data_IF_734208602210
#
_entry.id   IF_734208602210
#
_cell.length_a   1.000
_cell.length_b   1.000
_cell.length_c   1.000
_cell.angle_alpha   90.00
_cell.angle_beta   90.00
_cell.angle_gamma   90.00
#
_symmetry.space_group_name_H-M   'P 1'
#
loop_
_entity.id
_entity.type
_entity.pdbx_description
1 polymer ?
#
# COMPACT_ATOMS: atom_id res chain seq x y z
N UNK A 1 -4.33 -22.44 -3.77
CA UNK A 1 -4.04 -21.26 -3.26
C UNK A 1 -2.84 -20.85 -4.07
N UNK A 2 -2.95 -20.18 -4.81
CA UNK A 2 -1.57 -20.13 -5.94
C UNK A 2 -1.37 -18.15 -6.22
N UNK A 3 -2.59 -17.96 -6.59
CA UNK A 3 -2.58 -16.06 -7.20
C UNK A 3 -2.90 -15.24 -6.28
N UNK A 4 -4.16 -14.38 -7.09
CA UNK A 4 -4.61 -13.15 -5.78
C UNK A 4 -5.21 -13.43 -4.67
N UNK A 5 -5.15 -14.56 -4.17
CA UNK A 5 -5.54 -15.09 -2.88
C UNK A 5 -4.29 -14.45 -1.77
N UNK A 6 -3.44 -15.12 -2.13
CA UNK A 6 -2.08 -14.88 -1.52
C UNK A 6 -1.69 -13.73 -1.51
N UNK A 7 -1.93 -12.58 -2.69
CA UNK A 7 -1.83 -11.13 -2.83
C UNK A 7 -2.58 -10.36 -1.63
N UNK A 8 -4.02 -11.08 -1.95
CA UNK A 8 -5.13 -10.27 -0.65
C UNK A 8 -4.80 -10.53 0.86
N UNK A 9 -4.44 -12.32 0.82
CA UNK A 9 -4.07 -12.21 2.26
C UNK A 9 -2.88 -11.42 2.92
N UNK A 10 -1.69 -11.08 2.09
CA UNK A 10 -0.70 -10.46 2.10
C UNK A 10 -0.75 -8.85 2.71
N UNK A 11 -1.61 -8.63 1.65
CA UNK A 11 -2.51 -7.44 1.54
C UNK A 11 -3.00 -7.03 2.99
N UNK A 12 -3.94 -7.80 3.46
CA UNK A 12 -4.95 -8.16 4.38
C UNK A 12 -3.93 -8.15 6.02
N UNK A 13 -2.90 -9.00 5.72
CA UNK A 13 -1.67 -8.97 6.88
C UNK A 13 -1.17 -7.76 7.05
N UNK A 14 -0.66 -6.83 5.73
CA UNK A 14 0.29 -5.89 6.05
C UNK A 14 -0.77 -4.57 6.47
N UNK A 15 -2.13 -4.54 6.14
CA UNK A 15 -3.30 -3.44 6.39
C UNK A 15 -3.40 -3.95 7.73
N UNK A 16 -3.56 -5.14 8.82
CA UNK A 16 -3.59 -5.26 9.55
C UNK A 16 -2.42 -4.71 11.32
N UNK A 17 -1.21 -4.97 10.17
CA UNK A 17 0.03 -4.51 10.89
C UNK A 17 -0.19 -3.10 11.30
N UNK A 18 -0.31 -2.63 9.75
CA UNK A 18 -0.35 -1.02 9.97
C UNK A 18 -1.70 -0.15 11.26
N UNK A 19 -2.93 -1.05 11.04
CA UNK A 19 -3.93 -0.85 11.79
C UNK A 19 -3.20 -0.76 13.28
N UNK A 20 -2.75 -2.03 13.68
CA UNK A 20 -2.05 -2.58 14.83
C UNK A 20 -1.58 -1.25 15.36
N UNK A 21 -0.43 -1.00 14.76
CA UNK A 21 0.96 -0.03 14.77
C UNK A 21 -0.03 1.13 14.89
N UNK A 22 -1.20 1.71 14.43
CA UNK A 22 -1.77 2.74 15.37
C UNK A 22 -2.36 2.93 16.44
N UNK A 23 -2.95 1.40 16.93
CA UNK A 23 -3.63 1.01 18.38
C UNK A 23 -2.62 1.01 19.31
N UNK A 24 -1.56 0.18 19.13
CA UNK A 24 -0.52 -0.34 20.39
C UNK A 24 0.30 0.50 21.12
N UNK A 25 -0.17 2.48 20.99
CA UNK A 25 1.02 2.76 21.75
C UNK A 25 2.41 2.90 21.53
N UNK A 26 3.30 3.42 22.17
CA UNK A 26 4.40 4.17 22.20
C UNK A 26 5.41 2.95 21.81
N UNK A 27 5.63 1.76 21.99
CA UNK A 27 6.28 0.79 21.68
C UNK A 27 5.64 -0.06 20.36
N UNK A 28 5.20 0.26 19.47
CA UNK A 28 5.09 -0.11 18.25
C UNK A 28 5.65 0.06 16.95
N UNK A 29 5.49 0.22 15.99
CA UNK A 29 6.25 0.40 14.48
C UNK A 29 6.68 2.28 14.19
N UNK A 30 5.79 3.23 15.27
CA UNK A 30 5.86 4.22 14.88
C UNK A 30 5.09 5.13 16.02
N UNK A 31 5.88 5.82 17.04
CA UNK A 31 4.96 6.93 17.93
C UNK A 31 4.25 8.01 16.97
N UNK A 32 2.75 7.26 17.68
CA UNK A 32 1.66 8.06 16.69
C UNK A 32 1.81 9.68 17.09
N UNK A 33 2.23 10.11 18.06
CA UNK A 33 2.39 11.36 18.49
C UNK A 33 3.30 12.31 17.63
N UNK A 34 4.51 11.46 17.10
CA UNK A 34 5.86 12.38 17.11
C UNK A 34 4.97 11.95 14.68
N UNK A 35 4.77 11.25 14.51
CA UNK A 35 4.07 10.83 13.49
C UNK A 35 3.02 12.31 13.09
N UNK A 36 2.48 12.50 14.41
CA UNK A 36 0.82 13.49 13.68
C UNK A 36 1.67 14.96 13.63
N UNK A 37 3.14 14.80 14.47
CA UNK A 37 4.07 16.22 14.21
C UNK A 37 5.16 16.54 12.50
N UNK A 38 4.68 15.50 11.90
CA UNK A 38 5.35 15.18 10.91
C UNK A 38 4.06 16.10 9.96
N UNK A 39 2.57 16.06 10.15
CA UNK A 39 1.71 16.87 9.53
C UNK A 39 1.19 18.48 10.20
N UNK A 40 1.86 18.21 10.79
CA UNK A 40 1.52 19.35 11.83
C UNK A 40 1.74 20.55 11.27
N UNK A 41 1.53 21.57 10.31
CA UNK A 41 2.19 22.89 9.70
C UNK A 41 2.37 23.99 10.85
N UNK A 42 2.10 23.72 12.35
CA UNK A 42 2.02 25.17 12.88
C UNK A 42 3.46 24.78 13.81
N UNK A 43 3.85 23.29 13.62
CA UNK A 43 5.31 23.29 14.38
C UNK A 43 6.38 22.81 13.10
N UNK A 44 7.30 22.00 13.82
CA UNK A 44 8.48 21.73 12.65
C UNK A 44 8.71 20.17 12.00
N UNK A 45 7.41 19.98 11.31
CA UNK A 45 7.78 19.05 10.42
C UNK A 45 9.15 17.94 10.38
N UNK A 46 9.82 18.56 9.59
CA UNK A 46 10.92 18.34 9.23
C UNK A 46 11.93 17.79 10.90
N UNK A 47 11.76 18.53 11.56
CA UNK A 47 12.01 18.13 12.77
C UNK A 47 11.61 16.42 13.58
N UNK A 48 10.83 16.61 13.33
CA UNK A 48 9.83 15.70 13.49
C UNK A 48 10.04 14.22 12.66
N UNK A 49 10.02 14.22 11.65
CA UNK A 49 10.23 13.40 10.58
C UNK A 49 11.97 12.78 10.83
N UNK A 50 13.00 13.88 11.10
CA UNK A 50 13.95 13.56 11.61
C UNK A 50 14.11 12.50 12.54
N UNK A 51 13.22 12.98 13.75
CA UNK A 51 13.23 12.43 15.13
C UNK A 51 12.72 10.86 14.75
N UNK A 52 12.02 10.77 13.95
CA UNK A 52 11.06 9.18 13.60
C UNK A 52 12.12 8.43 12.83
N UNK A 53 12.70 9.48 11.79
CA UNK A 53 14.05 8.30 11.43
C UNK A 53 14.71 7.84 11.78
N UNK A 54 15.40 8.60 12.82
CA UNK A 54 16.72 8.54 13.59
C UNK A 54 16.62 7.43 15.05
N UNK A 55 15.87 7.72 15.79
CA UNK A 55 15.07 7.32 17.04
C UNK A 55 14.66 6.10 16.59
N UNK A 56 13.87 5.54 15.86
CA UNK A 56 12.92 4.33 15.42
C UNK A 56 13.38 3.64 14.34
N UNK A 57 14.26 2.34 14.68
CA UNK A 57 14.67 2.41 13.43
C UNK A 57 13.51 0.99 12.58
N UNK A 58 12.80 0.22 13.67
CA UNK A 58 11.06 0.00 13.14
C UNK A 58 10.35 0.66 11.96
N UNK A 59 10.10 2.05 12.55
CA UNK A 59 9.72 2.93 11.37
C UNK A 59 10.04 2.90 10.05
N UNK A 60 11.79 3.04 10.10
CA UNK A 60 12.24 2.94 9.27
C UNK A 60 12.33 1.80 7.88
N UNK A 61 12.21 0.52 9.01
CA UNK A 61 12.13 -0.54 8.42
C UNK A 61 11.06 -0.40 7.65
N UNK A 62 9.78 -0.91 8.50
CA UNK A 62 8.64 -0.82 7.72
C UNK A 62 8.31 0.59 6.88
N UNK A 63 8.16 1.59 6.88
CA UNK A 63 8.24 2.75 5.92
C UNK A 63 8.61 2.37 4.20
N UNK A 64 9.95 2.20 5.00
CA UNK A 64 11.01 1.84 3.34
C UNK A 64 10.07 0.72 2.65
N UNK A 65 10.32 -0.49 3.17
CA UNK A 65 9.47 -1.76 2.79
C UNK A 65 7.95 -1.26 1.80
N UNK A 66 7.05 -0.61 2.62
CA UNK A 66 6.09 0.41 2.08
C UNK A 66 6.11 0.88 0.87
N UNK A 67 6.89 2.40 1.04
CA UNK A 67 7.07 3.32 -0.05
C UNK A 67 7.59 2.29 -1.20
N UNK A 68 8.43 1.17 -1.01
CA UNK A 68 8.93 0.43 -2.12
C UNK A 68 7.64 -0.25 -2.50
N UNK A 69 7.29 -1.08 -1.90
CA UNK A 69 6.23 -2.19 -2.24
C UNK A 69 4.78 -1.64 -2.95
N UNK A 70 4.39 -0.40 -2.19
CA UNK A 70 2.84 0.03 -2.41
C UNK A 70 3.14 0.91 -3.00
N UNK A 71 4.02 2.34 -3.28
CA UNK A 71 4.05 3.54 -3.94
C UNK A 71 4.60 3.09 -4.95
N UNK A 72 5.83 2.75 -5.26
CA UNK A 72 6.46 2.62 -6.28
C UNK A 72 6.08 1.42 -7.48
N UNK A 73 5.70 0.19 -6.27
CA UNK A 73 5.88 -1.15 -7.61
C UNK A 73 4.47 -1.46 -7.77
N UNK A 74 3.54 -1.17 -6.91
CA UNK A 74 2.05 -1.57 -6.93
C UNK A 74 1.15 -0.71 -7.17
N UNK A 75 1.40 0.92 -6.91
CA UNK A 75 0.97 2.17 -7.44
C UNK A 75 1.03 2.04 -8.83
N UNK A 76 2.50 1.61 -9.39
CA UNK A 76 2.68 1.82 -10.96
C UNK A 76 2.33 0.97 -11.25
N UNK A 77 1.86 -0.07 -11.40
CA UNK A 77 1.21 -0.96 -12.10
C UNK A 77 -0.46 -0.87 -11.75
N UNK A 78 -0.93 -0.38 -10.93
CA UNK A 78 -2.40 0.02 -10.75
C UNK A 78 -2.24 1.23 -11.51
N UNK A 79 -1.76 2.23 -12.28
CA UNK A 79 -1.73 2.95 -12.88
C UNK A 79 -1.65 2.92 -14.32
N UNK A 80 -0.11 1.93 -14.59
CA UNK A 80 -0.35 1.17 -16.11
C UNK A 80 -1.62 0.36 -16.18
N UNK A 81 -1.73 -0.30 -15.68
CA UNK A 81 -3.51 -1.07 -15.97
C UNK A 81 -4.39 -0.39 -16.19
N UNK A 82 -4.44 0.87 -15.49
CA UNK A 82 -5.61 1.51 -16.20
C UNK A 82 -5.42 2.36 -17.30
N UNK A 83 -4.52 2.80 -17.68
CA UNK A 83 -3.91 3.40 -18.85
C UNK A 83 -3.96 2.41 -20.43
N UNK A 84 -3.48 0.83 -19.62
CA UNK A 84 -3.78 0.16 -20.86
C UNK A 84 -5.16 -0.35 -21.30
N UNK A 85 -6.39 -0.72 -19.72
CA UNK A 85 -7.31 -0.98 -20.40
C UNK A 85 -8.21 0.30 -19.82
N UNK A 86 -8.14 1.65 -20.16
CA UNK A 86 -9.00 2.73 -20.06
C UNK A 86 -10.12 2.23 -18.56
N UNK A 87 -9.56 2.02 -17.34
CA UNK A 87 -9.91 2.11 -16.06
C UNK A 87 -9.62 3.41 -15.35
N UNK A 88 -10.63 4.22 -14.65
CA UNK A 88 -10.19 5.70 -13.41
C UNK A 88 -9.80 4.74 -12.13
N UNK A 89 -8.24 4.70 -12.48
CA UNK A 89 -7.35 4.39 -10.95
C UNK A 89 -6.71 5.69 -9.74
N UNK A 90 -6.59 6.61 -10.33
CA UNK A 90 -6.03 8.04 -9.54
C UNK A 90 -6.98 7.66 -7.88
N UNK A 91 -7.79 7.39 -7.56
CA UNK A 91 -8.47 6.84 -6.19
C UNK A 91 -7.49 5.33 -5.65
N UNK A 92 -7.23 4.67 -6.47
CA UNK A 92 -6.39 3.33 -6.18
C UNK A 92 -5.33 4.06 -5.91
N UNK A 93 -4.40 4.58 -6.69
CA UNK A 93 -3.58 5.19 -6.68
C UNK A 93 -2.78 5.62 -5.50
N UNK A 94 -3.61 6.93 -5.37
CA UNK A 94 -3.85 8.25 -4.32
C UNK A 94 -3.84 6.58 -2.93
N UNK A 95 -4.73 5.91 -2.66
CA UNK A 95 -4.65 4.66 -1.48
C UNK A 95 -3.80 4.19 -1.40
N UNK A 96 -2.96 3.79 -2.46
CA UNK A 96 -1.60 2.92 -2.32
C UNK A 96 -0.94 4.11 -2.24
N UNK A 97 -0.54 4.93 -2.10
CA UNK A 97 0.67 6.26 -1.81
C UNK A 97 0.51 6.33 -0.34
N UNK A 98 -0.85 6.05 0.18
CA UNK A 98 -1.11 7.24 1.47
C UNK A 98 -1.31 5.36 2.54
N UNK A 99 -2.05 4.30 2.35
CA UNK A 99 -1.94 3.58 3.30
C UNK A 99 -1.62 2.14 2.78
N UNK A 100 -1.22 2.05 1.21
CA UNK A 100 -0.75 0.42 0.84
C UNK A 100 -1.75 -0.43 0.28
N UNK A 101 -2.15 -1.24 1.16
CA UNK A 101 -2.95 -2.71 0.86
C UNK A 101 -4.39 -2.21 0.06
N UNK A 102 -5.14 -0.95 0.98
CA UNK A 102 -6.50 -0.63 0.42
C UNK A 102 -6.87 -0.05 -1.34
N UNK A 103 -5.40 0.45 -1.40
CA UNK A 103 -5.30 0.68 -3.22
C UNK A 103 -5.51 0.17 -3.57
N UNK A 104 -4.74 -1.27 -3.72
CA UNK A 104 -5.10 -2.45 -4.33
C UNK A 104 -6.00 -3.44 -4.30
N UNK A 105 -6.64 -3.20 -2.83
CA UNK A 105 -8.06 -3.41 -2.88
C UNK A 105 -9.49 -2.70 -3.77
N UNK A 106 -9.52 -1.30 -3.93
CA UNK A 106 -9.79 -0.46 -4.34
C UNK A 106 -9.54 -0.77 -5.97
N UNK A 107 -8.29 -0.95 -6.24
CA UNK A 107 -8.07 -1.70 -7.89
C UNK A 107 -9.24 -2.71 -8.29
N UNK A 108 -9.08 -3.93 -7.37
CA UNK A 108 -9.54 -4.48 -7.75
C UNK A 108 -10.98 -4.62 -8.08
N UNK A 109 -11.83 -3.81 -6.88
CA UNK A 109 -13.37 -3.53 -7.04
C UNK A 109 -13.33 -2.73 -8.03
N UNK A 110 -12.56 -1.97 -8.61
CA UNK A 110 -12.81 -0.91 -9.95
C UNK A 110 -12.93 -1.76 -10.84
N UNK A 111 -12.16 -2.83 -10.99
CA UNK A 111 -11.54 -3.55 -12.34
C UNK A 111 -13.13 -4.60 -12.43
N UNK A 112 -13.19 -4.95 -11.53
CA UNK A 112 -14.71 -5.74 -11.30
C UNK A 112 -15.91 -5.24 -11.37
N UNK A 113 -16.05 -3.73 -10.90
CA UNK A 113 -17.11 -3.07 -11.13
C UNK A 113 -17.26 -2.42 -12.95
N UNK A 114 -16.12 -2.06 -13.38
CA UNK A 114 -15.81 -2.06 -14.72
C UNK A 114 -16.14 -2.94 -15.68
N UNK A 115 -16.17 -4.57 -15.19
CA UNK A 115 -16.57 -5.57 -16.22
C UNK A 115 -15.23 -6.09 -16.45
N UNK A 116 -13.89 -5.93 -16.00
CA UNK A 116 -12.81 -6.17 -16.60
C UNK A 116 -11.96 -6.54 -15.30
N UNK A 117 -11.49 -7.91 -15.13
CA UNK A 117 -11.31 -8.36 -13.83
C UNK A 117 -10.06 -8.76 -14.01
N UNK A 118 -8.79 -8.48 -12.62
CA UNK A 118 -8.02 -7.58 -12.48
C UNK A 118 -6.72 -8.21 -12.54
N UNK A 119 -6.93 -9.93 -12.85
CA UNK A 119 -5.77 -11.13 -14.10
C UNK A 119 -7.14 -11.00 -15.23
N UNK A 120 -6.74 -10.77 -16.46
CA UNK A 120 -7.39 -11.48 -17.51
C UNK A 120 -6.89 -12.99 -18.14
N UNK A 121 -8.49 -13.73 -18.78
CA UNK A 121 -7.90 -14.95 -18.66
C UNK A 121 -6.62 -14.97 -19.78
N UNK A 122 -6.65 -14.90 -20.04
CA UNK A 122 -5.18 -15.40 -21.09
C UNK A 122 -4.30 -15.06 -20.21
N UNK A 123 -3.88 -13.81 -19.39
CA UNK A 123 -2.73 -13.52 -18.42
C UNK A 123 -3.21 -14.70 -17.37
N UNK A 124 -4.04 -15.35 -16.82
CA UNK A 124 -4.42 -16.51 -16.11
C UNK A 124 -3.61 -17.63 -16.81
N UNK A 125 -3.71 -17.71 -17.81
CA UNK A 125 -3.24 -19.25 -18.25
C UNK A 125 -2.26 -19.02 -18.58
N UNK A 126 -1.19 -18.06 -19.50
CA UNK A 126 0.20 -17.47 -18.94
C UNK A 126 0.81 -18.26 -17.57
N UNK A 127 0.25 -17.43 -16.90
CA UNK A 127 0.87 -18.01 -15.40
C UNK A 127 0.60 -19.32 -15.13
N UNK A 128 -0.35 -20.23 -15.46
CA UNK A 128 -0.58 -21.40 -15.72
C UNK A 128 0.14 -22.40 -16.44
N UNK A 129 0.94 -21.75 -17.05
CA UNK A 129 1.49 -22.71 -18.38
C UNK A 129 3.22 -22.47 -17.65
N UNK A 130 3.78 -21.01 -16.59
CA UNK A 130 4.91 -21.23 -16.22
C UNK A 130 4.97 -22.22 -14.57
N UNK A 131 4.03 -22.87 -14.37
CA UNK A 131 4.27 -23.60 -13.30
C UNK A 131 4.51 -25.26 -13.39
#
# INVERSE_FOLDING_TARGET
MGGLEILLLCALVHFFIVSASLALGEDATAPLAEFNDVFDPSGDPQAAFMGMTSNYPNFVAEEWSHVLTWDLFVGRYVWLDGLRRGIFTPHSVLFCNLIGPPGLLLHWLTCTLSGKPIIEPEEKQAIIDLE
#
